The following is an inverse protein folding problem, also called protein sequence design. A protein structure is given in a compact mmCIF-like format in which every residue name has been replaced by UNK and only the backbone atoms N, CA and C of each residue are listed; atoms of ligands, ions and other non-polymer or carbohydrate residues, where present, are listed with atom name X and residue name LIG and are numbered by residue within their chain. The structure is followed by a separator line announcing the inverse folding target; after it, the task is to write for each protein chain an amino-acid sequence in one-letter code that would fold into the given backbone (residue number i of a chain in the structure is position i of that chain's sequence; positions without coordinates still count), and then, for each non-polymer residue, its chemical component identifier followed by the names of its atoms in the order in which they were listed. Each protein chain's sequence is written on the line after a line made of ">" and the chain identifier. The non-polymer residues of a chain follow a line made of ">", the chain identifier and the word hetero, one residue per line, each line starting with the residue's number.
data_IF_159962055449
#
_entry.id   IF_159962055449
#
_cell.length_a   1.000
_cell.length_b   1.000
_cell.length_c   1.000
_cell.angle_alpha   90.00
_cell.angle_beta   90.00
_cell.angle_gamma   90.00
#
_symmetry.space_group_name_H-M   'P 1'
#
loop_
_entity.id
_entity.type
_entity.pdbx_description
1 polymer ?
#
# COMPACT_ATOMS: atom_id res chain seq x y z
N UNK A 1 -19.57 -17.68 5.33
CA UNK A 1 -18.69 -17.24 5.54
C UNK A 1 -18.21 -16.06 6.99
N UNK A 2 -17.55 -17.17 7.85
CA UNK A 2 -18.13 -16.13 9.14
C UNK A 2 -17.26 -14.51 9.04
N UNK A 3 -18.10 -13.31 8.79
CA UNK A 3 -17.39 -12.23 9.02
C UNK A 3 -16.30 -12.17 10.12
N UNK A 4 -15.07 -11.98 9.72
CA UNK A 4 -13.93 -11.88 11.18
C UNK A 4 -13.92 -10.60 11.01
N UNK A 5 -13.55 -10.06 12.08
CA UNK A 5 -14.04 -8.44 12.30
C UNK A 5 -11.98 -8.25 12.82
N UNK A 6 -11.17 -7.43 12.88
CA UNK A 6 -9.74 -7.18 13.24
C UNK A 6 -10.31 -6.77 14.71
N UNK A 7 -8.88 -6.33 15.33
CA UNK A 7 -9.24 -5.52 16.48
C UNK A 7 -10.09 -4.45 16.47
N UNK A 8 -9.63 -3.76 15.66
CA UNK A 8 -10.08 -2.16 15.12
C UNK A 8 -11.06 -2.54 14.69
N UNK A 9 -12.28 -3.65 14.93
CA UNK A 9 -13.21 -3.67 14.09
C UNK A 9 -13.68 -3.79 12.69
N UNK A 10 -12.62 -3.40 11.70
CA UNK A 10 -12.55 -4.02 10.23
C UNK A 10 -13.21 -4.72 9.63
N UNK A 11 -14.05 -4.99 8.87
CA UNK A 11 -14.80 -6.18 8.45
C UNK A 11 -13.95 -6.88 7.17
N UNK A 12 -13.30 -7.95 7.36
CA UNK A 12 -12.18 -8.46 6.18
C UNK A 12 -12.93 -8.68 4.88
N UNK A 13 -14.01 -8.83 5.05
CA UNK A 13 -14.97 -8.75 3.71
C UNK A 13 -15.04 -7.53 2.41
N UNK A 14 -14.50 -6.65 3.41
CA UNK A 14 -14.81 -5.08 2.94
C UNK A 14 -13.42 -4.72 2.04
N UNK A 15 -12.01 -5.99 2.15
CA UNK A 15 -11.36 -5.27 1.44
C UNK A 15 -11.23 -6.79 -0.08
N UNK A 16 -12.61 -7.71 -0.51
CA UNK A 16 -12.04 -8.40 -1.08
C UNK A 16 -12.68 -7.55 -2.42
N UNK A 17 -12.04 -7.58 -3.52
CA UNK A 17 -12.95 -6.74 -4.53
C UNK A 17 -11.22 -7.00 -6.19
N UNK A 18 -12.01 -7.98 -7.15
CA UNK A 18 -11.41 -7.51 -8.36
C UNK A 18 -10.78 -6.85 -8.50
N UNK A 19 -9.43 -6.16 -9.04
CA UNK A 19 -8.62 -5.15 -9.59
C UNK A 19 -7.66 -5.45 -10.35
N UNK A 20 -7.75 -5.03 -11.58
CA UNK A 20 -6.51 -5.25 -12.86
C UNK A 20 -6.43 -7.14 -12.49
N UNK A 21 -7.44 -7.83 -12.68
CA UNK A 21 -7.69 -9.17 -12.75
C UNK A 21 -6.98 -9.86 -11.48
N UNK A 22 -6.47 -9.10 -10.56
CA UNK A 22 -6.32 -9.77 -9.00
C UNK A 22 -6.93 -9.60 -8.07
N UNK A 23 -7.48 -10.57 -6.94
CA UNK A 23 -8.01 -9.80 -6.06
C UNK A 23 -7.32 -9.56 -5.20
N UNK A 24 -8.27 -8.37 -4.37
CA UNK A 24 -7.97 -7.82 -3.10
C UNK A 24 -8.25 -8.61 -1.55
N UNK A 25 -7.16 -7.87 -0.85
CA UNK A 25 -8.12 -8.98 0.75
C UNK A 25 -6.86 -7.82 1.65
N UNK A 26 -7.71 -8.55 3.08
CA UNK A 26 -7.11 -7.59 4.14
C UNK A 26 -6.36 -9.02 4.82
N UNK A 27 -5.03 -8.90 5.20
CA UNK A 27 -4.95 -10.07 6.25
C UNK A 27 -4.49 -9.57 7.63
N UNK A 28 -4.42 -9.93 8.48
CA UNK A 28 -4.12 -9.85 9.93
C UNK A 28 -2.85 -10.26 10.47
N UNK A 29 -1.66 -9.81 10.97
CA UNK A 29 -0.85 -10.22 11.88
C UNK A 29 -1.07 -10.03 13.09
N UNK A 30 -0.51 -10.82 14.05
CA UNK A 30 -0.39 -10.69 15.61
C UNK A 30 0.90 -11.02 16.34
N UNK A 31 1.39 -10.47 16.97
CA UNK A 31 2.43 -10.67 18.05
C UNK A 31 2.09 -11.03 19.26
N UNK A 32 2.90 -11.92 19.81
CA UNK A 32 2.84 -12.45 21.21
C UNK A 32 2.23 -11.96 22.57
N UNK A 33 1.99 -10.31 22.15
CA UNK A 33 1.48 -9.72 23.50
C UNK A 33 0.24 -8.89 22.94
N UNK A 34 -0.78 -9.22 21.67
CA UNK A 34 -1.54 -9.51 21.29
C UNK A 34 -1.55 -7.84 20.59
N UNK A 35 -0.38 -7.13 20.03
CA UNK A 35 -0.43 -5.73 19.07
C UNK A 35 -0.85 -6.60 17.94
N UNK A 36 -2.01 -6.00 17.29
CA UNK A 36 -2.49 -6.53 15.54
C UNK A 36 -1.94 -5.60 14.49
N UNK A 37 -1.61 -6.05 13.39
CA UNK A 37 -1.69 -4.71 12.42
C UNK A 37 -2.22 -5.54 11.50
N UNK A 38 -3.23 -4.61 10.46
CA UNK A 38 -4.43 -5.11 9.18
C UNK A 38 -3.89 -4.27 7.88
N UNK A 39 -3.51 -5.33 7.29
CA UNK A 39 -2.75 -4.83 6.04
C UNK A 39 -3.58 -5.12 4.85
N UNK A 40 -3.54 -4.42 4.17
CA UNK A 40 -4.28 -5.26 2.33
C UNK A 40 -3.22 -5.43 1.53
N UNK A 41 -3.32 -6.04 0.44
CA UNK A 41 -2.42 -6.25 -0.52
C UNK A 41 -2.67 -5.26 -1.56
N UNK A 42 -4.08 -4.20 -1.60
CA UNK A 42 -3.68 -3.30 -2.71
C UNK A 42 -3.21 -2.06 -1.87
N UNK A 43 -2.04 -1.86 -2.82
CA UNK A 43 -1.04 -0.72 -2.58
C UNK A 43 -0.10 -1.02 -1.38
N UNK A 44 -0.06 -2.35 -1.00
CA UNK A 44 0.56 -3.06 0.06
C UNK A 44 0.44 -2.22 1.15
N UNK A 45 -0.91 -1.78 2.05
CA UNK A 45 -1.11 -0.40 2.89
C UNK A 45 -1.47 -1.06 3.90
N UNK A 46 -0.88 -0.68 5.33
CA UNK A 46 -1.38 -0.71 6.20
C UNK A 46 -2.61 -0.09 6.64
N UNK A 47 -3.64 -0.69 7.30
CA UNK A 47 -5.00 0.13 7.38
C UNK A 47 -4.93 0.10 8.72
N UNK A 48 -4.37 -0.30 9.90
CA UNK A 48 -4.78 -0.25 11.33
C UNK A 48 -3.23 -1.09 11.82
N UNK A 49 -2.77 -0.63 12.82
CA UNK A 49 -2.37 -1.21 13.67
C UNK A 49 -2.50 -0.34 15.28
N UNK A 50 -3.13 -1.63 15.56
CA UNK A 50 -3.46 -1.52 17.46
C UNK A 50 -2.29 -2.15 17.98
N UNK A 51 -2.01 -1.30 18.94
CA UNK A 51 -1.18 -1.19 20.28
C UNK A 51 -1.56 -1.11 21.38
N UNK A 52 -1.10 -1.51 22.55
CA UNK A 52 -1.79 -1.04 23.93
C UNK A 52 -1.00 0.61 24.08
N UNK A 53 -2.21 1.16 24.42
CA UNK A 53 -1.42 3.01 25.08
C UNK A 53 -0.71 1.92 26.48
N UNK A 54 -0.12 3.32 27.21
CA UNK A 54 0.55 3.69 28.67
C UNK A 54 -0.20 2.59 29.70
N UNK A 55 -1.62 2.51 29.54
CA UNK A 55 -2.92 1.91 30.60
C UNK A 55 -2.94 0.59 29.98
N UNK A 56 -2.43 0.03 28.90
CA UNK A 56 -3.02 -1.36 28.48
C UNK A 56 -4.04 -1.51 27.20
N UNK A 57 -4.90 0.19 27.23
CA UNK A 57 -5.62 -0.51 26.20
C UNK A 57 -5.49 -0.14 24.81
N UNK A 58 -5.76 -0.95 24.04
CA UNK A 58 -5.41 -1.27 22.54
C UNK A 58 -6.06 -0.22 21.67
N UNK A 59 -5.02 0.57 21.34
CA UNK A 59 -5.55 1.79 20.30
C UNK A 59 -4.68 1.70 18.97
N UNK A 60 -5.73 2.18 18.25
CA UNK A 60 -5.32 2.03 16.45
C UNK A 60 -4.43 3.26 16.15
N UNK A 61 -3.24 3.69 16.21
CA UNK A 61 -1.71 4.31 15.57
C UNK A 61 -2.00 4.51 14.17
N UNK A 62 -2.60 4.25 13.47
CA UNK A 62 -2.41 4.09 11.43
C UNK A 62 -4.06 4.87 11.62
N UNK A 63 -3.89 6.27 10.56
CA UNK A 63 -5.14 6.38 9.68
C UNK A 63 -5.20 5.27 8.87
N UNK A 64 -6.49 5.09 8.57
CA UNK A 64 -6.77 4.31 7.55
C UNK A 64 -8.32 4.19 7.20
N UNK A 65 -8.37 3.17 5.63
CA UNK A 65 -9.87 3.21 5.58
C UNK A 65 -10.54 2.40 5.86
N UNK A 66 -11.95 2.34 6.14
CA UNK A 66 -12.57 0.76 6.27
C UNK A 66 -12.77 -0.22 5.05
N UNK A 67 -12.73 -0.12 3.87
CA UNK A 67 -12.65 -0.78 2.81
C UNK A 67 -11.83 -0.27 1.73
N UNK A 68 -11.89 -1.21 0.63
CA UNK A 68 -11.31 -1.08 -0.25
C UNK A 68 -11.75 -0.04 -1.39
N UNK A 69 -13.22 0.43 -1.25
CA UNK A 69 -13.90 1.09 -2.19
C UNK A 69 -13.22 2.43 -1.72
N UNK A 70 -13.30 2.34 -0.40
CA UNK A 70 -12.73 4.08 0.32
C UNK A 70 -11.22 4.95 -0.38
N UNK A 71 -10.38 3.74 -0.32
CA UNK A 71 -9.25 3.57 -0.40
C UNK A 71 -9.42 3.80 -2.25
N UNK A 72 -9.83 3.51 -3.38
CA UNK A 72 -10.08 3.92 -4.84
C UNK A 72 -11.07 5.25 -4.54
N UNK A 73 -11.90 5.68 -4.09
CA UNK A 73 -12.44 6.76 -3.88
C UNK A 73 -11.71 8.22 -3.55
N UNK A 74 -10.76 7.81 -2.31
CA UNK A 74 -9.96 8.96 -1.31
C UNK A 74 -9.41 9.88 -2.53
N UNK A 75 -9.44 11.02 -1.88
CA UNK A 75 -8.64 12.18 -2.17
C UNK A 75 -6.95 11.93 -1.84
N UNK A 76 -6.88 11.12 -0.37
CA UNK A 76 -5.67 11.12 0.38
C UNK A 76 -5.36 9.15 -0.55
N UNK A 77 -5.03 9.20 -1.54
CA UNK A 77 -4.65 7.38 -1.76
C UNK A 77 -3.27 7.15 -0.92
N UNK A 78 -2.77 7.40 -0.46
CA UNK A 78 -1.10 7.28 0.09
C UNK A 78 -1.21 6.78 1.99
N UNK A 79 -2.46 6.95 2.27
CA UNK A 79 -2.31 6.77 3.88
C UNK A 79 -1.95 4.97 3.83
N UNK A 80 -0.84 4.90 4.55
CA UNK A 80 -0.11 3.18 4.69
C UNK A 80 0.70 2.59 4.00
N UNK A 81 0.33 3.14 2.78
CA UNK A 81 0.62 2.71 1.55
C UNK A 81 2.82 2.72 1.43
N UNK A 82 2.96 1.53 0.94
CA UNK A 82 3.63 1.40 0.00
C UNK A 82 4.26 2.14 -1.24
N UNK A 83 5.08 3.55 -0.70
CA UNK A 83 5.61 4.82 -2.20
C UNK A 83 6.59 4.46 -2.73
N UNK A 84 6.49 4.10 -4.48
CA UNK A 84 7.60 3.47 -5.21
C UNK A 84 6.71 3.72 -6.65
N UNK A 85 7.55 3.80 -7.86
CA UNK A 85 9.16 3.25 -7.18
C UNK A 85 10.39 4.33 -6.64
N UNK A 86 9.97 5.72 -6.86
CA UNK A 86 10.32 6.70 -6.14
C UNK A 86 9.63 7.11 -4.76
N UNK A 87 9.47 7.40 -3.37
CA UNK A 87 9.12 8.23 -2.87
C UNK A 87 9.15 9.64 -2.76
N UNK A 88 8.27 10.73 -2.68
CA UNK A 88 8.23 12.15 -2.57
C UNK A 88 7.83 12.44 -4.67
N UNK A 89 8.51 13.67 -4.51
CA UNK A 89 8.67 14.22 -5.91
C UNK A 89 10.15 14.11 -6.41
N UNK A 90 9.85 13.73 -8.44
CA UNK A 90 10.48 14.10 -9.03
C UNK A 90 10.68 15.61 -9.85
N UNK A 91 10.98 16.22 -9.38
CA UNK A 91 11.02 18.13 -10.23
C UNK A 91 11.44 17.68 -11.57
N UNK A 92 9.96 18.42 -12.02
CA UNK A 92 10.04 18.51 -13.69
C UNK A 92 9.38 16.86 -14.05
N UNK A 93 9.30 15.74 -13.35
CA UNK A 93 9.43 14.19 -13.95
C UNK A 93 10.60 13.81 -14.56
N UNK A 94 11.68 14.17 -13.86
CA UNK A 94 12.94 13.85 -14.99
C UNK A 94 14.45 13.86 -13.94
N UNK A 95 15.06 12.75 -14.17
CA UNK A 95 16.46 12.72 -13.60
C UNK A 95 17.29 12.10 -14.89
N UNK A 96 18.70 12.44 -14.01
CA UNK A 96 19.86 11.76 -15.20
C UNK A 96 20.33 10.50 -13.91
N UNK A 97 20.56 9.45 -14.71
CA UNK A 97 21.76 8.52 -14.18
C UNK A 97 22.96 8.45 -15.03
N UNK A 98 24.11 8.26 -14.75
CA UNK A 98 25.27 7.82 -15.91
C UNK A 98 25.40 8.45 -17.33
N UNK A 99 25.22 9.89 -16.99
CA UNK A 99 24.39 10.59 -18.47
C UNK A 99 23.82 10.36 -18.87
N UNK A 100 22.77 9.02 -19.05
CA UNK A 100 21.18 9.31 -19.66
C UNK A 100 20.19 10.37 -18.56
N UNK A 101 19.41 10.28 -19.54
CA UNK A 101 18.51 11.40 -18.97
C UNK A 101 17.20 10.37 -19.23
N UNK A 102 16.43 10.73 -18.09
CA UNK A 102 14.75 9.94 -18.18
C UNK A 102 14.00 11.12 -17.55
N UNK A 103 13.04 11.75 -18.36
CA UNK A 103 11.98 12.48 -18.89
C UNK A 103 10.60 12.14 -19.48
N UNK A 104 10.46 10.95 -18.85
CA UNK A 104 8.97 10.70 -19.48
C UNK A 104 8.36 10.33 -18.29
N UNK A 105 9.21 10.95 -17.16
CA UNK A 105 7.99 9.95 -15.92
C UNK A 105 6.70 10.61 -16.26
N UNK A 106 5.81 9.72 -15.47
CA UNK A 106 4.26 10.35 -15.24
C UNK A 106 4.08 11.21 -14.46
N UNK A 107 3.63 12.34 -15.06
CA UNK A 107 3.39 13.56 -14.00
C UNK A 107 1.79 13.44 -13.04
N UNK A 108 1.66 13.57 -11.94
CA UNK A 108 0.51 13.55 -11.76
C UNK A 108 0.41 14.39 -10.29
N UNK A 109 1.51 15.51 -10.27
CA UNK A 109 1.56 16.48 -9.26
C UNK A 109 1.98 17.76 -10.05
N UNK A 110 0.91 18.59 -10.49
CA UNK A 110 1.64 19.89 -11.09
C UNK A 110 2.81 19.62 -12.25
N UNK A 111 3.53 20.30 -12.38
CA UNK A 111 4.85 19.57 -12.97
C UNK A 111 5.56 18.34 -12.71
N UNK A 112 5.45 17.97 -12.09
CA UNK A 112 6.24 16.41 -10.75
C UNK A 112 5.54 15.36 -10.81
N UNK A 113 6.30 14.36 -10.95
CA UNK A 113 6.36 12.70 -10.43
C UNK A 113 6.05 12.78 -9.13
N UNK A 114 5.15 12.48 -8.49
CA UNK A 114 5.00 12.11 -7.28
C UNK A 114 4.70 11.08 -6.76
N UNK A 115 5.51 10.09 -5.84
CA UNK A 115 5.32 8.94 -5.20
C UNK A 115 5.23 7.96 -6.32
N UNK A 116 5.91 7.94 -7.22
CA UNK A 116 6.12 6.43 -8.61
C UNK A 116 5.07 7.25 -9.71
N UNK A 117 4.01 8.39 -10.18
CA UNK A 117 3.72 8.44 -11.09
C UNK A 117 2.01 8.44 -11.05
N UNK A 118 1.60 8.20 -12.04
CA UNK A 118 -0.29 8.07 -11.61
C UNK A 118 -0.28 7.20 -11.01
N UNK A 119 0.05 5.76 -11.65
CA UNK A 119 -0.38 4.19 -10.85
C UNK A 119 1.12 3.61 -10.40
N UNK A 120 1.52 4.78 -9.31
CA UNK A 120 2.60 3.83 -8.56
C UNK A 120 2.05 2.46 -7.55
N UNK A 121 2.93 2.13 -6.92
CA UNK A 121 2.93 1.43 -6.06
C UNK A 121 2.15 1.36 -5.14
N UNK A 122 1.36 2.09 -4.52
CA UNK A 122 -0.12 2.21 -3.75
C UNK A 122 -1.02 1.96 -4.40
N UNK A 123 -1.35 2.12 -5.36
CA UNK A 123 -2.63 2.06 -6.76
C UNK A 123 -2.10 0.26 -7.05
N UNK A 124 -1.33 -0.52 -6.94
CA UNK A 124 -1.17 -1.88 -7.50
C UNK A 124 -1.58 -2.56 -6.38
N UNK A 125 -1.86 -4.25 -7.30
CA UNK A 125 -2.29 -5.20 -5.72
C UNK A 125 -0.97 -5.74 -6.37
N UNK A 126 -0.84 -6.43 -4.93
CA UNK A 126 0.73 -6.90 -4.95
C UNK A 126 0.06 -8.22 -4.70
N UNK A 127 1.17 -9.47 -5.01
CA UNK A 127 0.44 -10.80 -4.54
C UNK A 127 1.39 -10.88 -3.21
N UNK A 128 0.51 -11.47 -1.99
CA UNK A 128 0.43 -11.90 -1.30
C UNK A 128 0.30 -12.84 -0.30
N UNK A 129 1.31 -13.41 0.53
CA UNK A 129 1.57 -14.91 0.69
C UNK A 129 1.95 -14.56 2.44
N UNK A 130 1.06 -15.04 3.43
CA UNK A 130 0.95 -15.01 4.52
C UNK A 130 1.98 -16.53 5.13
N UNK A 131 2.66 -15.96 5.78
CA UNK A 131 3.87 -17.05 6.08
C UNK A 131 3.97 -17.23 7.41
N UNK A 132 3.07 -16.68 8.85
CA UNK A 132 2.83 -17.43 9.83
C UNK A 132 1.88 -16.20 10.41
N UNK A 133 1.84 -16.48 11.54
CA UNK A 133 0.84 -15.09 12.49
C UNK A 133 1.44 -13.73 12.49
N UNK A 134 2.85 -13.51 12.02
CA UNK A 134 3.58 -12.79 12.49
C UNK A 134 4.55 -11.93 10.71
N UNK A 135 3.99 -12.79 9.61
CA UNK A 135 4.80 -12.59 8.90
C UNK A 135 4.01 -12.67 7.57
N UNK A 136 3.92 -11.41 6.93
CA UNK A 136 3.48 -11.42 5.30
C UNK A 136 4.59 -11.22 4.38
N UNK A 137 5.03 -11.82 3.47
CA UNK A 137 5.15 -11.54 2.33
C UNK A 137 4.76 -10.94 0.76
N UNK A 138 5.12 -9.54 0.84
CA UNK A 138 4.19 -8.55 -0.45
C UNK A 138 5.40 -8.77 -1.72
N UNK A 139 4.85 -9.08 -2.58
CA UNK A 139 5.50 -8.93 -3.92
C UNK A 139 5.10 -8.70 -4.78
N UNK A 140 5.56 -7.43 -5.87
CA UNK A 140 5.19 -6.56 -6.90
C UNK A 140 6.41 -6.59 -7.92
N UNK A 141 6.42 -7.28 -8.70
CA UNK A 141 7.07 -7.61 -10.11
C UNK A 141 6.80 -6.09 -11.04
N UNK A 142 7.63 -4.86 -10.86
CA UNK A 142 7.58 -3.76 -11.66
C UNK A 142 8.34 -3.64 -12.93
N UNK A 143 7.38 -3.74 -13.79
CA UNK A 143 8.18 -4.24 -15.30
C UNK A 143 9.22 -2.27 -15.76
N UNK A 144 10.19 -3.24 -16.70
CA UNK A 144 10.96 -1.68 -17.38
C UNK A 144 10.03 -0.88 -17.92
N UNK A 145 9.88 0.02 -17.47
CA UNK A 145 9.34 1.41 -18.24
C UNK A 145 8.19 1.79 -17.55
N UNK A 146 7.67 1.10 -16.63
CA UNK A 146 6.66 1.34 -15.54
C UNK A 146 6.51 2.68 -15.25
N UNK A 147 5.57 3.73 -15.20
CA UNK A 147 5.42 4.98 -15.02
C UNK A 147 6.48 5.90 -15.49
N UNK A 148 7.50 5.08 -16.14
CA UNK A 148 8.37 6.03 -17.25
C UNK A 148 9.66 5.65 -16.44
N UNK A 149 10.01 5.06 -15.39
CA UNK A 149 11.06 4.71 -14.83
C UNK A 149 11.77 3.43 -15.50
N UNK A 150 13.33 3.87 -15.37
CA UNK A 150 14.09 2.63 -16.43
C UNK A 150 13.87 1.64 -15.68
N UNK A 151 14.28 0.25 -16.22
CA UNK A 151 14.74 -0.99 -15.37
C UNK A 151 13.65 -1.96 -14.65
N UNK A 152 13.79 -3.13 -14.36
CA UNK A 152 12.82 -3.91 -13.67
C UNK A 152 13.13 -3.92 -12.06
N UNK A 153 11.93 -4.03 -11.55
CA UNK A 153 12.39 -4.04 -9.94
C UNK A 153 11.53 -4.64 -9.30
#
# INVERSE_FOLDING_TARGET
>A
MKNINTLSGLSVANFSKQIDGKETALYTLCNKVGAELAITNYGAKIVSLMVPDKNGKMTDVVTGHNSIEEYLTSKEPYFGAICGRYGNRIAAGKFTIDGVTYDKLAINNGPNSLHGGIKGFNAVVWDAKQIDEQTIELKYPSADGEEGFPGEL
#
